data_IF_965712729801
#
_entry.id   IF_965712729801
#
_cell.length_a   1.000
_cell.length_b   1.000
_cell.length_c   1.000
_cell.angle_alpha   90.00
_cell.angle_beta   90.00
_cell.angle_gamma   90.00
#
_symmetry.space_group_name_H-M   'P 1'
#
loop_
_entity.id
_entity.type
_entity.pdbx_description
1 polymer ?
#
# COMPACT_ATOMS: atom_id res chain seq x y z
N UNK A 1 -45.02 -13.99 71.01
CA UNK A 1 -43.70 -13.72 69.96
C UNK A 1 -44.17 -12.72 69.16
N UNK A 2 -43.82 -11.53 69.65
CA UNK A 2 -43.37 -10.69 68.89
C UNK A 2 -43.18 -9.73 67.54
N UNK A 3 -43.95 -9.78 66.46
CA UNK A 3 -43.73 -9.43 65.08
C UNK A 3 -43.64 -8.01 64.69
N UNK A 4 -43.26 -7.42 65.13
CA UNK A 4 -43.43 -5.88 64.82
C UNK A 4 -42.71 -5.46 63.02
N UNK A 5 -43.34 -4.70 62.15
CA UNK A 5 -43.30 -4.38 60.97
C UNK A 5 -42.34 -3.01 61.49
N UNK A 6 -41.03 -3.24 61.19
CA UNK A 6 -40.09 -2.01 60.87
C UNK A 6 -39.70 -1.68 59.20
N UNK A 7 -40.21 -0.33 59.13
CA UNK A 7 -39.88 -0.13 57.63
C UNK A 7 -38.61 0.56 57.97
N UNK A 8 -37.60 0.29 56.86
CA UNK A 8 -36.19 0.68 56.47
C UNK A 8 -36.05 1.41 55.50
N UNK A 9 -36.00 2.90 55.28
CA UNK A 9 -36.03 3.39 54.24
C UNK A 9 -34.06 2.45 53.75
N UNK A 10 -33.79 2.06 52.71
CA UNK A 10 -32.90 2.30 51.94
C UNK A 10 -32.97 3.23 50.83
N UNK A 11 -31.48 3.74 51.23
CA UNK A 11 -30.94 4.99 50.32
C UNK A 11 -30.45 4.59 48.89
N UNK A 12 -31.60 4.50 48.14
CA UNK A 12 -30.37 5.07 46.52
C UNK A 12 -29.92 6.09 46.48
N UNK A 13 -28.31 5.64 47.01
CA UNK A 13 -27.33 7.02 46.09
C UNK A 13 -27.45 6.95 44.28
N UNK A 14 -28.27 8.14 44.18
CA UNK A 14 -28.23 8.49 42.78
C UNK A 14 -26.56 8.72 42.35
N UNK A 15 -25.92 8.11 42.27
CA UNK A 15 -24.63 8.59 41.16
C UNK A 15 -25.05 9.08 40.21
N UNK A 16 -25.27 10.35 40.36
CA UNK A 16 -25.49 11.46 39.11
C UNK A 16 -24.18 11.02 38.07
N UNK A 17 -23.79 10.63 36.94
CA UNK A 17 -23.12 10.70 36.31
C UNK A 17 -23.00 12.24 35.55
N UNK A 18 -21.61 12.84 36.31
CA UNK A 18 -21.16 14.46 35.93
C UNK A 18 -21.10 13.81 34.38
N UNK A 19 -21.67 14.50 33.77
CA UNK A 19 -21.26 14.68 31.59
C UNK A 19 -19.99 15.59 31.87
N UNK A 20 -18.68 15.06 31.40
CA UNK A 20 -17.73 15.38 31.40
C UNK A 20 -17.72 16.50 30.23
N UNK A 21 -16.79 17.43 30.61
CA UNK A 21 -16.83 18.72 29.76
C UNK A 21 -16.65 18.58 28.43
N UNK A 22 -16.70 19.23 27.50
CA UNK A 22 -16.91 18.62 25.78
C UNK A 22 -15.68 18.27 25.65
N UNK A 23 -14.33 19.31 25.79
CA UNK A 23 -13.12 19.16 25.67
C UNK A 23 -12.27 18.39 26.83
N UNK A 24 -12.52 17.58 27.27
CA UNK A 24 -12.26 16.64 28.32
C UNK A 24 -12.67 15.10 27.83
N UNK A 25 -13.84 15.36 27.25
CA UNK A 25 -14.41 14.06 26.00
C UNK A 25 -13.73 13.96 24.89
N UNK A 26 -13.80 15.02 23.87
CA UNK A 26 -12.80 15.17 22.40
C UNK A 26 -11.05 14.89 23.13
N UNK A 27 -10.52 15.39 23.76
CA UNK A 27 -9.16 14.85 24.42
C UNK A 27 -8.97 13.32 24.53
N UNK A 28 -10.12 12.90 25.24
CA UNK A 28 -10.33 11.19 25.50
C UNK A 28 -9.95 10.79 24.40
N UNK A 29 -11.29 10.88 23.56
CA UNK A 29 -11.48 9.84 21.78
C UNK A 29 -9.65 10.17 21.36
N UNK A 30 -9.51 11.04 21.26
CA UNK A 30 -7.89 11.60 20.62
C UNK A 30 -7.12 10.73 21.09
N UNK A 31 -6.79 10.61 22.37
CA UNK A 31 -5.93 9.67 22.84
C UNK A 31 -6.32 8.34 22.73
N UNK A 32 -7.29 8.22 23.25
CA UNK A 32 -7.75 6.41 22.63
C UNK A 32 -7.48 6.27 20.62
N UNK A 33 -7.99 6.96 20.19
CA UNK A 33 -7.29 6.88 18.97
C UNK A 33 -6.06 7.12 18.54
N UNK A 34 -5.19 7.47 18.99
CA UNK A 34 -4.10 7.73 18.90
C UNK A 34 -2.66 6.62 19.50
N UNK A 35 -3.70 5.61 20.53
CA UNK A 35 -3.61 3.98 21.18
C UNK A 35 -3.97 3.32 20.47
N UNK A 36 -4.46 3.41 19.88
CA UNK A 36 -5.15 2.21 18.83
C UNK A 36 -4.35 2.30 17.47
N UNK A 37 -4.29 3.04 17.08
CA UNK A 37 -2.97 3.11 16.55
C UNK A 37 -1.86 2.85 16.41
N UNK A 38 -1.10 3.36 17.50
CA UNK A 38 0.10 2.79 17.88
C UNK A 38 0.20 0.88 17.92
N UNK A 39 -1.03 0.92 18.55
CA UNK A 39 -1.13 -0.73 18.84
C UNK A 39 -1.33 -1.44 17.53
N UNK A 40 -1.75 -0.69 16.67
CA UNK A 40 -1.78 -1.39 15.21
C UNK A 40 -0.35 -1.15 14.29
N UNK A 41 0.21 0.14 14.47
CA UNK A 41 1.58 -0.31 14.00
C UNK A 41 2.71 -1.20 14.79
N UNK A 42 2.11 -1.22 15.91
CA UNK A 42 3.74 -2.08 16.31
C UNK A 42 2.99 -3.39 16.04
N UNK A 43 2.17 -3.42 15.98
CA UNK A 43 1.33 -5.39 16.16
C UNK A 43 2.03 -5.57 13.83
N UNK A 44 1.53 -4.75 13.54
CA UNK A 44 2.62 -4.95 12.25
C UNK A 44 4.05 -4.58 11.80
N UNK A 45 4.81 -4.00 12.60
CA UNK A 45 6.04 -4.20 12.98
C UNK A 45 6.75 -5.26 13.49
N UNK A 46 6.05 -6.06 14.79
CA UNK A 46 6.05 -7.63 15.05
C UNK A 46 6.02 -8.31 13.87
N UNK A 47 4.61 -8.41 13.00
CA UNK A 47 4.34 -9.50 11.84
C UNK A 47 5.62 -9.56 10.93
N UNK A 48 5.89 -8.30 10.48
CA UNK A 48 7.24 -7.75 10.03
C UNK A 48 8.37 -8.39 10.31
N UNK A 49 8.79 -8.38 11.41
CA UNK A 49 10.24 -8.57 11.91
C UNK A 49 9.92 -10.22 11.77
N UNK A 50 9.17 -11.00 12.33
CA UNK A 50 9.05 -12.05 12.32
C UNK A 50 8.96 -12.92 10.92
N UNK A 51 8.04 -11.94 9.87
CA UNK A 51 7.54 -12.71 8.49
C UNK A 51 9.16 -12.47 7.63
N UNK A 52 10.11 -11.19 7.40
CA UNK A 52 11.27 -10.79 7.11
C UNK A 52 12.08 -12.21 7.74
N UNK A 53 12.59 -12.52 8.51
CA UNK A 53 13.35 -13.31 9.48
C UNK A 53 12.84 -14.61 9.05
N UNK A 54 12.03 -15.24 8.60
CA UNK A 54 11.23 -16.59 7.79
C UNK A 54 11.23 -16.44 6.85
N UNK A 55 11.56 -15.47 5.89
CA UNK A 55 11.26 -15.21 4.56
C UNK A 55 12.89 -15.19 3.80
N UNK A 56 13.64 -15.27 4.88
CA UNK A 56 15.22 -14.46 3.62
C UNK A 56 15.38 -16.08 2.95
N UNK A 57 15.66 -17.16 3.23
CA UNK A 57 16.22 -17.93 2.70
C UNK A 57 15.52 -17.72 1.30
N UNK A 58 14.33 -17.63 1.37
CA UNK A 58 13.22 -17.80 -0.12
C UNK A 58 13.62 -15.99 -0.82
N UNK A 59 13.62 -14.93 -0.29
CA UNK A 59 14.57 -13.87 -0.33
C UNK A 59 15.76 -14.35 -1.01
N UNK A 60 16.71 -14.58 -0.98
CA UNK A 60 18.25 -15.41 -1.55
C UNK A 60 17.58 -16.37 -2.76
N UNK A 61 16.88 -17.24 -2.42
CA UNK A 61 16.64 -18.30 -3.71
C UNK A 61 15.98 -17.87 -4.77
N UNK A 62 15.11 -16.77 -4.43
CA UNK A 62 13.91 -16.87 -5.80
C UNK A 62 14.92 -15.31 -6.34
N UNK A 63 15.63 -14.22 -5.31
CA UNK A 63 16.49 -13.33 -5.98
C UNK A 63 17.67 -13.57 -6.75
N UNK A 64 18.15 -15.26 -6.26
CA UNK A 64 19.56 -15.60 -7.02
C UNK A 64 19.10 -15.88 -8.79
N UNK A 65 17.78 -16.79 -8.67
CA UNK A 65 17.32 -17.11 -10.14
C UNK A 65 16.80 -16.14 -10.68
N UNK A 66 16.24 -14.80 -10.18
CA UNK A 66 15.86 -13.67 -10.75
C UNK A 66 17.38 -12.99 -11.05
N UNK A 67 18.37 -13.01 -10.23
CA UNK A 67 20.09 -12.26 -10.88
C UNK A 67 20.76 -13.58 -12.09
N UNK A 68 20.16 -14.81 -11.91
CA UNK A 68 20.53 -15.76 -12.94
C UNK A 68 20.18 -15.39 -14.09
N UNK A 69 18.50 -15.31 -14.08
CA UNK A 69 17.93 -15.03 -15.25
C UNK A 69 18.12 -14.17 -16.18
N UNK A 70 18.06 -12.70 -15.51
CA UNK A 70 18.79 -11.41 -15.95
C UNK A 70 20.21 -11.75 -16.62
N UNK A 71 20.92 -12.33 -16.00
CA UNK A 71 22.06 -12.41 -16.53
C UNK A 71 22.36 -13.06 -17.80
N UNK A 72 21.77 -14.56 -17.71
CA UNK A 72 21.35 -15.01 -19.15
C UNK A 72 20.96 -14.38 -20.32
N UNK A 73 19.98 -13.38 -19.93
CA UNK A 73 19.52 -12.75 -20.95
C UNK A 73 18.01 -13.05 -21.05
N UNK A 74 17.39 -14.10 -20.04
CA UNK A 74 16.02 -14.89 -20.24
C UNK A 74 15.05 -13.81 -19.92
N UNK A 75 13.83 -13.60 -20.89
CA UNK A 75 12.91 -13.02 -19.67
C UNK A 75 12.59 -13.54 -18.52
N UNK A 76 12.02 -12.70 -17.78
CA UNK A 76 11.08 -12.56 -16.29
C UNK A 76 9.80 -12.04 -15.90
N UNK A 77 8.64 -12.85 -15.81
CA UNK A 77 7.72 -12.43 -15.90
C UNK A 77 6.80 -12.46 -14.57
N UNK A 78 6.96 -11.06 -14.12
CA UNK A 78 6.42 -10.97 -12.69
C UNK A 78 4.79 -10.97 -12.69
N UNK A 79 4.36 -12.06 -12.19
CA UNK A 79 2.83 -12.46 -12.13
C UNK A 79 2.32 -12.01 -10.95
N UNK A 80 0.69 -11.44 -11.20
CA UNK A 80 0.08 -11.14 -9.98
C UNK A 80 -1.24 -10.97 -10.17
N UNK A 81 -2.14 -11.67 -9.45
CA UNK A 81 -3.38 -11.08 -9.73
C UNK A 81 -4.00 -10.83 -8.74
N UNK A 82 -5.38 -10.12 -8.24
CA UNK A 82 -6.08 -9.76 -7.17
C UNK A 82 -5.09 -9.20 -6.00
N UNK A 83 -4.88 -9.72 -5.08
CA UNK A 83 -4.14 -9.27 -4.27
C UNK A 83 -2.57 -9.51 -4.11
N UNK A 84 -2.17 -10.32 -5.54
CA UNK A 84 -0.64 -11.29 -5.38
C UNK A 84 -0.36 -9.78 -6.94
N UNK A 85 -1.03 -8.98 -6.92
CA UNK A 85 -0.67 -8.01 -7.86
C UNK A 85 0.75 -7.15 -7.40
N UNK A 86 0.40 -6.38 -6.58
CA UNK A 86 1.17 -5.78 -5.76
C UNK A 86 2.68 -6.10 -5.93
N UNK A 87 3.28 -7.11 -5.61
CA UNK A 87 4.77 -7.55 -5.69
C UNK A 87 5.32 -8.17 -6.61
N UNK A 88 4.34 -8.33 -8.07
CA UNK A 88 4.42 -8.61 -9.25
C UNK A 88 4.91 -6.67 -10.15
N UNK A 89 3.86 -5.88 -9.62
CA UNK A 89 3.97 -4.60 -9.93
C UNK A 89 5.07 -3.89 -9.09
N UNK A 90 5.60 -4.00 -8.29
CA UNK A 90 6.67 -3.64 -7.03
C UNK A 90 7.77 -3.62 -8.10
N UNK A 91 7.78 -5.52 -8.26
CA UNK A 91 8.99 -6.02 -8.67
C UNK A 91 9.75 -5.42 -9.62
N UNK A 92 8.46 -5.62 -11.04
CA UNK A 92 8.76 -4.68 -12.07
C UNK A 92 9.11 -3.96 -12.46
N UNK A 93 8.31 -2.65 -11.60
CA UNK A 93 8.65 -1.21 -12.26
C UNK A 93 10.16 -0.81 -11.00
N UNK A 94 10.52 -1.64 -10.10
CA UNK A 94 11.92 -0.94 -9.28
C UNK A 94 13.08 -1.70 -9.77
N UNK A 95 13.06 -2.60 -10.60
CA UNK A 95 14.09 -3.35 -11.50
C UNK A 95 14.60 -2.16 -12.46
N UNK A 96 14.53 -0.67 -12.08
CA UNK A 96 15.48 -0.01 -13.00
C UNK A 96 15.10 0.04 -14.35
N UNK A 97 13.98 -0.62 -14.92
CA UNK A 97 13.46 -0.80 -16.53
C UNK A 97 14.10 -1.50 -17.16
N UNK A 98 14.74 -2.66 -16.16
CA UNK A 98 15.35 -3.93 -16.75
C UNK A 98 14.86 -4.65 -18.35
N UNK A 99 15.55 -4.45 -19.31
CA UNK A 99 14.68 -5.29 -20.31
C UNK A 99 13.69 -6.10 -20.35
N UNK A 100 14.27 -7.04 -19.98
CA UNK A 100 14.06 -8.17 -19.70
C UNK A 100 12.98 -9.05 -18.55
N UNK A 101 12.81 -7.87 -18.04
CA UNK A 101 11.65 -8.28 -16.78
C UNK A 101 10.09 -7.67 -17.15
N UNK A 102 9.52 -8.31 -17.47
CA UNK A 102 7.98 -7.78 -18.07
C UNK A 102 6.98 -8.12 -16.59
N UNK A 103 6.05 -7.38 -16.42
CA UNK A 103 4.78 -7.22 -15.83
C UNK A 103 3.50 -8.01 -16.30
N UNK A 104 3.12 -8.90 -16.06
CA UNK A 104 1.72 -8.98 -16.36
C UNK A 104 0.42 -8.72 -15.13
N UNK A 105 0.35 -7.56 -16.16
CA UNK A 105 -0.81 -7.08 -15.36
C UNK A 105 -2.04 -6.86 -15.79
N UNK A 106 -3.04 -8.16 -16.44
CA UNK A 106 -4.16 -8.09 -16.91
C UNK A 106 -5.09 -6.96 -15.91
N UNK A 107 -5.54 -6.52 -16.56
CA UNK A 107 -6.26 -5.45 -16.00
C UNK A 107 -8.11 -6.28 -15.04
N UNK A 108 -8.53 -7.02 -16.24
CA UNK A 108 -9.20 -7.90 -15.42
C UNK A 108 -9.05 -9.50 -14.78
N UNK A 109 -8.35 -9.22 -14.31
CA UNK A 109 -7.33 -9.95 -12.88
C UNK A 109 -7.42 -9.36 -11.98
N UNK A 110 -7.40 -7.51 -11.81
CA UNK A 110 -7.14 -6.96 -10.69
C UNK A 110 -8.86 -6.93 -9.93
N UNK A 111 -8.91 -6.96 -8.56
CA UNK A 111 -9.94 -7.26 -7.49
C UNK A 111 -10.94 -6.04 -7.80
N UNK A 112 -10.99 -5.17 -8.20
CA UNK A 112 -11.95 -3.96 -8.69
C UNK A 112 -12.42 -3.63 -10.14
N UNK A 113 -11.90 -5.34 -10.90
CA UNK A 113 -12.81 -5.58 -12.15
C UNK A 113 -13.79 -6.63 -12.16
N UNK A 114 -15.09 -6.20 -12.65
CA UNK A 114 -15.89 -7.10 -12.26
C UNK A 114 -15.99 -8.38 -13.04
N UNK A 115 -14.87 -8.46 -13.29
CA UNK A 115 -14.88 -10.00 -14.03
C UNK A 115 -13.73 -10.89 -13.64
N UNK A 116 -12.99 -10.35 -12.37
CA UNK A 116 -11.73 -10.98 -11.47
C UNK A 116 -12.55 -12.10 -11.09
N UNK A 117 -13.45 -12.16 -10.44
CA UNK A 117 -14.51 -13.21 -9.64
C UNK A 117 -14.51 -14.40 -10.11
N UNK A 118 -14.82 -14.32 -11.90
CA UNK A 118 -15.23 -15.01 -12.39
C UNK A 118 -13.86 -15.88 -13.08
N UNK A 119 -12.88 -14.95 -13.73
CA UNK A 119 -11.82 -15.31 -14.63
C UNK A 119 -10.54 -15.66 -13.70
N UNK A 120 -10.64 -16.02 -12.25
CA UNK A 120 -9.62 -16.77 -11.40
C UNK A 120 -10.24 -17.78 -11.23
N UNK A 121 -11.34 -18.29 -11.30
CA UNK A 121 -11.56 -19.27 -11.58
C UNK A 121 -11.86 -20.51 -12.84
N UNK A 122 -11.15 -19.86 -14.12
CA UNK A 122 -11.34 -20.08 -15.19
C UNK A 122 -9.56 -20.91 -15.66
N UNK A 123 -9.22 -22.10 -15.08
CA UNK A 123 -8.24 -22.56 -15.18
C UNK A 123 -7.47 -22.38 -16.95
N UNK A 124 -8.44 -22.43 -18.05
CA UNK A 124 -8.04 -22.60 -19.94
C UNK A 124 -7.41 -20.91 -19.66
N UNK A 125 -8.00 -19.85 -18.92
CA UNK A 125 -7.30 -18.86 -18.84
C UNK A 125 -6.00 -18.65 -18.83
N UNK A 126 -5.44 -19.42 -18.17
CA UNK A 126 -4.02 -19.64 -17.87
C UNK A 126 -3.16 -19.99 -19.53
N UNK A 127 -3.63 -20.67 -20.16
CA UNK A 127 -3.38 -20.61 -21.76
C UNK A 127 -3.34 -19.43 -22.54
N UNK A 128 -4.12 -18.55 -22.35
CA UNK A 128 -4.61 -17.57 -22.94
C UNK A 128 -3.38 -16.94 -22.50
N UNK A 129 -3.39 -16.27 -21.01
CA UNK A 129 -2.34 -15.68 -20.28
C UNK A 129 -0.92 -16.06 -21.67
N UNK A 130 -0.42 -17.05 -20.81
CA UNK A 130 0.90 -17.86 -21.54
C UNK A 130 1.04 -17.45 -23.27
N UNK A 131 0.45 -17.94 -24.01
CA UNK A 131 0.03 -17.05 -25.71
C UNK A 131 -0.04 -15.84 -25.89
N UNK A 132 -0.72 -14.82 -24.59
CA UNK A 132 -0.49 -13.60 -25.20
C UNK A 132 0.99 -13.12 -25.38
N UNK A 133 1.25 -13.63 -23.88
CA UNK A 133 2.39 -12.83 -23.61
C UNK A 133 4.09 -13.66 -24.08
N UNK A 134 3.55 -14.32 -24.80
CA UNK A 134 4.77 -15.21 -25.17
C UNK A 134 5.40 -15.74 -24.17
N UNK A 135 4.95 -16.60 -23.27
CA UNK A 135 6.04 -17.55 -22.52
C UNK A 135 6.75 -18.57 -22.85
N UNK A 136 7.62 -18.63 -23.05
CA UNK A 136 8.20 -19.58 -23.79
C UNK A 136 9.57 -20.06 -22.90
N UNK A 137 9.87 -21.70 -23.30
CA UNK A 137 10.56 -22.66 -22.39
C UNK A 137 12.02 -21.77 -22.53
N UNK A 138 12.20 -21.85 -20.88
CA UNK A 138 13.20 -21.60 -20.09
C UNK A 138 12.99 -20.37 -19.48
N UNK A 139 11.74 -19.19 -19.64
CA UNK A 139 11.56 -18.47 -19.21
C UNK A 139 11.83 -18.33 -17.64
N UNK A 140 11.45 -17.28 -16.98
CA UNK A 140 11.43 -17.05 -15.61
C UNK A 140 9.93 -16.67 -14.76
N UNK A 141 9.26 -17.11 -14.24
CA UNK A 141 7.95 -16.40 -13.79
C UNK A 141 8.10 -16.69 -12.17
N UNK A 142 7.76 -14.93 -11.92
CA UNK A 142 7.69 -14.99 -10.75
C UNK A 142 6.48 -14.60 -9.89
N UNK A 143 5.83 -14.88 -8.94
CA UNK A 143 4.51 -14.76 -8.79
C UNK A 143 4.94 -14.44 -6.75
N UNK A 144 4.17 -13.87 -6.43
CA UNK A 144 3.47 -13.74 -4.52
C UNK A 144 2.52 -15.24 -4.78
N UNK A 145 2.40 -15.70 -3.77
CA UNK A 145 1.21 -16.76 -3.26
C UNK A 145 0.62 -16.23 -1.77
N UNK A 146 -0.52 -15.74 -2.02
CA UNK A 146 -0.98 -15.35 -0.94
C UNK A 146 -2.70 -16.34 -1.19
N UNK A 147 -3.25 -16.70 -2.37
CA UNK A 147 -4.13 -16.90 -2.67
C UNK A 147 -4.44 -18.32 -3.80
N UNK A 148 -5.11 -19.54 -3.29
CA UNK A 148 -5.52 -20.53 -3.86
C UNK A 148 -6.45 -20.74 -5.06
N UNK A 149 -5.99 -19.97 -6.38
CA UNK A 149 -7.32 -20.02 -6.99
C UNK A 149 -6.83 -21.05 -8.19
N UNK A 150 -8.02 -21.89 -8.78
CA UNK A 150 -7.97 -22.61 -10.28
C UNK A 150 -7.14 -21.77 -11.37
N UNK A 151 -7.28 -20.45 -11.66
CA UNK A 151 -6.22 -19.84 -12.61
C UNK A 151 -4.61 -20.07 -12.52
N UNK A 152 -4.38 -19.96 -11.01
CA UNK A 152 -2.92 -19.80 -10.41
C UNK A 152 -2.22 -21.39 -10.74
N UNK A 153 -3.23 -22.16 -9.87
CA UNK A 153 -2.61 -23.92 -10.31
C UNK A 153 -2.84 -23.91 -12.10
N UNK A 154 -3.51 -23.92 -12.72
CA UNK A 154 -3.49 -23.67 -14.06
C UNK A 154 -2.06 -23.37 -14.74
N UNK A 155 -1.99 -21.73 -14.05
CA UNK A 155 -0.58 -21.22 -14.99
C UNK A 155 0.60 -21.85 -14.32
N UNK A 156 0.82 -22.34 -13.00
CA UNK A 156 1.75 -23.37 -12.35
C UNK A 156 2.37 -24.67 -13.29
N UNK A 157 0.81 -25.33 -13.73
CA UNK A 157 0.77 -26.70 -14.06
C UNK A 157 1.57 -26.58 -15.60
N UNK A 158 0.75 -24.96 -16.27
CA UNK A 158 1.52 -24.93 -17.82
C UNK A 158 2.65 -24.78 -17.70
N UNK A 159 2.94 -24.08 -16.84
CA UNK A 159 4.42 -23.27 -16.68
C UNK A 159 5.47 -24.49 -17.20
N UNK A 160 5.47 -25.73 -15.62
CA UNK A 160 6.36 -26.43 -15.25
C UNK A 160 6.48 -27.60 -16.77
N UNK A 161 4.82 -27.61 -17.20
CA UNK A 161 4.98 -28.73 -18.69
C UNK A 161 5.72 -27.71 -19.66
N UNK A 162 5.40 -26.93 -19.94
CA UNK A 162 6.49 -26.32 -21.27
C UNK A 162 7.68 -25.85 -20.76
N UNK A 163 8.37 -26.45 -19.55
CA UNK A 163 9.53 -26.11 -19.36
C UNK A 163 9.98 -24.86 -18.96
N UNK A 164 8.94 -24.10 -18.37
CA UNK A 164 9.15 -22.40 -17.71
C UNK A 164 9.25 -22.47 -16.57
N UNK A 165 10.87 -21.63 -15.83
CA UNK A 165 10.81 -22.09 -14.16
C UNK A 165 9.69 -21.03 -13.82
N UNK A 166 9.08 -21.73 -12.47
CA UNK A 166 8.16 -21.09 -12.14
C UNK A 166 8.81 -20.54 -10.63
N UNK A 167 8.71 -19.57 -9.68
CA UNK A 167 9.04 -19.41 -8.48
C UNK A 167 7.42 -18.66 -7.46
N UNK A 168 7.83 -19.06 -6.45
CA UNK A 168 6.80 -18.36 -5.82
C UNK A 168 7.19 -17.76 -4.35
N UNK A 169 7.06 -16.61 -3.80
CA UNK A 169 7.51 -15.99 -2.18
C UNK A 169 5.73 -15.74 -1.85
N UNK A 170 5.98 -17.36 -0.60
CA UNK A 170 4.54 -17.41 -0.03
C UNK A 170 5.09 -16.60 1.82
N UNK A 171 3.92 -16.12 1.71
CA UNK A 171 3.43 -15.76 3.13
C UNK A 171 2.43 -17.05 3.65
N UNK A 172 2.78 -17.37 5.21
CA UNK A 172 1.70 -18.50 6.00
C UNK A 172 0.81 -17.64 5.84
N UNK A 173 -0.74 -17.61 5.76
CA UNK A 173 -1.67 -16.67 5.83
C UNK A 173 -2.05 -16.99 7.17
N UNK A 174 -2.60 -16.16 8.22
CA UNK A 174 -3.70 -17.10 9.36
C UNK A 174 -4.68 -17.58 9.21
N UNK A 175 -4.81 -19.49 9.37
CA UNK A 175 -6.01 -20.32 9.63
C UNK A 175 -6.57 -20.07 10.33
N UNK A 176 -7.66 -20.93 11.00
CA UNK A 176 -8.50 -20.74 12.15
C UNK A 176 -7.63 -21.29 13.12
N UNK A 177 -6.24 -21.74 13.30
CA UNK A 177 -4.88 -21.59 14.21
C UNK A 177 -3.89 -20.90 14.19
N UNK A 178 -3.74 -19.90 14.42
CA UNK A 178 -2.52 -19.26 14.05
C UNK A 178 -1.02 -19.94 14.26
N UNK A 179 -0.69 -19.93 13.74
CA UNK A 179 0.99 -20.60 13.73
C UNK A 179 1.72 -19.18 13.89
N UNK A 180 2.74 -19.36 14.56
CA UNK A 180 3.70 -18.14 15.32
C UNK A 180 4.25 -17.11 14.45
N UNK A 181 3.86 -17.52 12.75
CA UNK A 181 4.53 -16.95 11.67
C UNK A 181 3.07 -16.23 10.97
N UNK A 182 2.15 -16.68 11.19
CA UNK A 182 1.20 -16.46 10.30
C UNK A 182 0.41 -14.90 10.37
N UNK A 183 0.25 -14.42 9.34
CA UNK A 183 0.46 -12.75 8.45
C UNK A 183 -0.92 -12.95 8.60
N UNK A 184 -1.83 -11.55 9.34
CA UNK A 184 -2.60 -11.00 9.34
C UNK A 184 -2.88 -10.49 7.78
N UNK A 185 -4.31 -10.88 6.97
CA UNK A 185 -4.57 -10.38 5.62
C UNK A 185 -4.59 -8.74 5.15
N UNK A 186 -4.80 -7.88 6.43
CA UNK A 186 -4.52 -6.70 6.30
C UNK A 186 -3.13 -6.01 5.93
N UNK A 187 -2.22 -6.87 6.45
CA UNK A 187 -1.00 -6.27 6.27
C UNK A 187 -0.10 -6.94 4.76
N UNK A 188 -0.91 -7.89 4.43
CA UNK A 188 -0.57 -8.19 3.36
C UNK A 188 0.47 -7.77 2.30
N UNK A 189 -0.91 -6.61 1.55
CA UNK A 189 -0.14 -5.85 0.51
C UNK A 189 1.47 -5.29 0.93
N UNK A 190 2.00 -4.67 2.28
CA UNK A 190 2.97 -4.38 2.66
C UNK A 190 4.26 -5.00 2.30
N UNK A 191 3.55 -6.34 2.68
CA UNK A 191 4.51 -7.54 2.60
C UNK A 191 5.02 -8.08 1.60
N UNK A 192 3.91 -7.80 0.87
CA UNK A 192 4.44 -8.33 -0.93
C UNK A 192 5.10 -7.16 -1.78
N UNK A 193 4.65 -5.88 -1.38
CA UNK A 193 5.64 -4.59 -1.82
C UNK A 193 7.68 -4.64 -1.26
N UNK A 194 7.71 -5.18 -0.02
CA UNK A 194 8.53 -5.48 0.48
C UNK A 194 9.13 -6.89 0.10
N UNK A 195 8.52 -8.04 -0.45
CA UNK A 195 9.59 -8.87 -1.12
C UNK A 195 9.55 -8.93 -2.34
N UNK A 196 8.99 -8.20 -2.92
CA UNK A 196 9.85 -8.01 -4.19
C UNK A 196 10.79 -6.72 -3.80
N UNK A 197 11.17 -5.46 -3.37
CA UNK A 197 12.05 -5.35 -3.03
C UNK A 197 13.33 -6.10 -2.40
N UNK A 198 13.14 -6.79 -1.40
CA UNK A 198 13.89 -7.56 -0.94
C UNK A 198 14.52 -9.03 -2.23
N UNK A 199 13.42 -8.91 -3.27
CA UNK A 199 13.97 -10.28 -4.17
C UNK A 199 14.73 -9.35 -5.32
N UNK A 200 14.50 -8.30 -5.20
CA UNK A 200 15.21 -7.30 -6.19
C UNK A 200 16.66 -6.66 -5.28
N UNK A 201 16.81 -6.52 -4.10
CA UNK A 201 17.77 -6.49 -3.47
C UNK A 201 19.51 -7.05 -3.23
N UNK A 202 18.60 -8.31 -3.76
CA UNK A 202 19.41 -9.63 -3.72
C UNK A 202 20.03 -10.11 -5.11
N UNK A 203 19.19 -9.58 -6.28
CA UNK A 203 19.60 -9.64 -7.46
C UNK A 203 20.88 -8.81 -7.83
N UNK A 204 20.56 -7.98 -7.33
CA UNK A 204 21.92 -6.51 -7.82
C UNK A 204 22.87 -6.61 -6.94
N UNK A 205 22.44 -7.08 -5.18
CA UNK A 205 24.06 -7.70 -4.53
C UNK A 205 24.92 -8.58 -5.39
N UNK A 206 23.97 -9.87 -6.05
CA UNK A 206 24.63 -10.85 -6.53
C UNK A 206 25.26 -10.11 -7.84
N UNK A 207 24.79 -9.39 -8.93
CA UNK A 207 25.29 -8.74 -9.97
C UNK A 207 26.27 -7.93 -9.69
N UNK A 208 26.85 -7.22 -8.39
CA UNK A 208 27.71 -6.54 -7.47
C UNK A 208 28.84 -7.43 -6.82
N UNK A 209 28.12 -8.28 -6.88
CA UNK A 209 29.22 -9.16 -6.38
C UNK A 209 29.29 -9.04 -4.44
N UNK A 210 28.30 -8.36 -4.09
CA UNK A 210 27.94 -8.27 -2.51
C UNK A 210 27.16 -9.59 -1.79
N UNK A 211 26.98 -9.43 -0.64
CA UNK A 211 26.35 -10.63 0.06
C UNK A 211 25.46 -10.69 -0.24
N UNK A 212 24.23 -11.47 -0.48
CA UNK A 212 22.52 -11.47 -0.51
C UNK A 212 21.87 -11.35 0.89
N UNK A 213 22.48 -12.01 1.53
CA UNK A 213 21.59 -12.39 2.85
C UNK A 213 21.95 -10.82 4.02
N UNK A 214 23.54 -9.99 3.81
CA UNK A 214 23.49 -8.48 4.34
C UNK A 214 22.71 -7.95 3.65
N UNK A 215 23.03 -7.73 2.28
CA UNK A 215 21.92 -6.87 1.72
C UNK A 215 20.35 -6.73 2.08
N UNK A 216 19.79 -7.95 2.38
CA UNK A 216 18.51 -8.13 2.54
C UNK A 216 18.44 -7.14 4.08
N UNK A 217 19.20 -7.61 4.85
CA UNK A 217 19.17 -7.12 6.62
C UNK A 217 19.44 -6.09 6.42
N UNK A 218 20.37 -5.18 5.82
CA UNK A 218 20.66 -3.83 5.33
C UNK A 218 19.24 -3.24 5.29
N UNK A 219 18.58 -3.90 4.40
CA UNK A 219 17.56 -3.11 3.95
C UNK A 219 15.86 -3.55 4.72
N UNK A 220 16.01 -4.51 5.28
CA UNK A 220 15.03 -4.73 6.52
C UNK A 220 15.51 -3.61 7.85
N UNK A 221 16.46 -3.06 7.91
CA UNK A 221 17.27 -2.84 9.11
C UNK A 221 16.21 -1.19 8.57
N UNK A 222 16.79 -0.48 7.23
CA UNK A 222 15.90 0.80 7.05
C UNK A 222 14.41 0.80 6.76
N UNK A 223 14.15 -0.30 7.06
CA UNK A 223 12.40 -0.39 7.11
C UNK A 223 12.40 -0.50 8.44
N UNK A 224 12.79 -0.96 9.64
CA UNK A 224 12.39 -0.67 10.63
C UNK A 224 12.67 0.92 11.08
N UNK A 225 13.69 1.50 11.14
CA UNK A 225 13.95 3.24 11.01
C UNK A 225 13.11 3.97 10.58
N UNK A 226 12.67 3.50 9.36
CA UNK A 226 11.15 4.09 8.64
C UNK A 226 10.09 3.69 9.63
N UNK A 227 9.27 2.50 9.98
CA UNK A 227 8.71 2.21 10.64
C UNK A 227 8.60 2.87 12.17
N UNK A 228 9.67 2.77 12.84
CA UNK A 228 9.93 3.55 13.77
C UNK A 228 10.01 5.22 14.07
N UNK A 229 9.96 6.42 12.92
CA UNK A 229 9.68 7.35 12.89
C UNK A 229 8.42 7.82 12.47
N UNK A 230 7.73 6.39 11.97
CA UNK A 230 6.14 6.71 11.18
C UNK A 230 5.53 6.78 12.32
N UNK A 231 5.49 5.56 13.21
CA UNK A 231 4.46 5.57 14.39
C UNK A 231 5.27 6.78 15.07
N UNK A 232 6.26 6.99 15.64
CA UNK A 232 6.50 8.39 16.57
C UNK A 232 5.96 9.85 16.46
N UNK A 233 5.71 9.92 15.11
CA UNK A 233 5.15 11.20 14.12
C UNK A 233 3.99 11.11 13.41
N UNK A 234 3.39 10.35 12.97
CA UNK A 234 2.46 10.52 11.80
C UNK A 234 1.62 10.17 11.98
N UNK A 235 0.87 9.44 12.89
CA UNK A 235 -0.33 8.80 13.45
C UNK A 235 -1.14 10.08 13.95
N UNK A 236 -0.67 11.56 14.37
CA UNK A 236 -1.67 12.54 14.88
C UNK A 236 -1.95 12.99 13.16
N UNK A 237 -1.28 13.18 12.34
CA UNK A 237 -1.95 13.57 10.77
C UNK A 237 -2.66 12.30 10.22
N UNK A 238 -2.72 11.41 10.13
CA UNK A 238 -3.62 9.95 9.76
C UNK A 238 -4.82 10.16 11.18
N UNK A 239 -5.25 10.37 11.97
CA UNK A 239 -6.17 10.98 12.64
C UNK A 239 -6.89 12.10 12.01
N UNK A 240 -5.97 12.77 11.61
CA UNK A 240 -6.71 14.72 11.23
C UNK A 240 -7.35 14.20 10.13
N UNK A 241 -6.96 13.12 9.30
CA UNK A 241 -7.60 12.99 7.87
C UNK A 241 -9.01 12.67 8.84
N UNK A 242 -9.51 11.30 9.53
CA UNK A 242 -10.59 10.81 9.86
C UNK A 242 -11.38 12.01 10.55
N UNK A 243 -10.89 12.73 11.79
CA UNK A 243 -11.37 13.75 12.31
C UNK A 243 -12.02 15.03 11.06
N UNK A 244 -11.00 15.18 10.12
CA UNK A 244 -11.65 16.36 9.09
C UNK A 244 -13.15 15.59 8.00
N UNK A 245 -13.15 13.98 8.09
CA UNK A 245 -14.07 13.35 7.57
C UNK A 245 -15.49 13.48 8.32
N UNK A 246 -15.54 12.98 9.56
CA UNK A 246 -16.00 12.91 10.45
C UNK A 246 -17.01 14.83 10.54
N UNK A 247 -15.85 15.81 10.77
CA UNK A 247 -16.52 17.11 11.28
C UNK A 247 -17.36 17.46 9.61
N UNK A 248 -16.71 17.18 8.83
CA UNK A 248 -17.87 17.43 7.45
C UNK A 248 -18.62 16.61 7.04
N UNK A 249 -18.78 15.52 7.35
CA UNK A 249 -19.83 14.48 6.88
C UNK A 249 -19.64 13.90 5.44
N UNK A 250 -18.63 13.90 4.04
CA UNK A 250 -18.27 13.90 3.42
C UNK A 250 -17.76 12.40 2.68
N UNK A 251 -16.98 12.13 1.66
CA UNK A 251 -16.48 11.19 1.54
C UNK A 251 -14.96 11.23 1.14
N UNK A 252 -14.02 10.43 1.71
CA UNK A 252 -12.51 9.71 1.45
C UNK A 252 -12.72 9.63 0.27
N UNK A 253 -11.90 10.45 -0.81
CA UNK A 253 -11.35 10.38 -1.79
C UNK A 253 -10.09 10.39 -1.99
N UNK A 254 -9.56 9.15 -2.98
CA UNK A 254 -8.19 8.58 -2.69
C UNK A 254 -7.36 8.60 -4.22
N UNK A 255 -6.36 9.25 -4.46
CA UNK A 255 -5.91 9.20 -5.49
C UNK A 255 -4.27 9.27 -5.50
N UNK A 256 -3.55 8.54 -6.15
CA UNK A 256 -2.54 8.38 -6.57
C UNK A 256 -1.86 8.32 -7.71
N UNK A 257 -0.87 8.71 -8.32
CA UNK A 257 -0.13 8.33 -9.83
C UNK A 257 0.93 7.84 -9.45
N UNK A 258 1.36 6.31 -10.94
CA UNK A 258 2.48 5.73 -10.46
C UNK A 258 2.17 4.90 -9.50
N UNK A 259 3.33 4.52 -9.07
CA UNK A 259 3.11 3.72 -8.12
C UNK A 259 1.96 3.59 -6.67
N UNK A 260 2.28 5.20 -6.52
CA UNK A 260 0.94 5.67 -5.34
C UNK A 260 -0.01 4.95 -5.47
N UNK A 261 -0.93 4.47 -6.99
CA UNK A 261 -1.66 4.20 -6.86
C UNK A 261 -1.85 2.97 -5.99
N UNK A 262 -1.29 2.09 -5.82
CA UNK A 262 -1.57 1.02 -5.03
C UNK A 262 -2.28 1.15 -3.58
N UNK A 263 -2.58 2.41 -2.84
CA UNK A 263 -3.27 3.20 -2.31
C UNK A 263 -4.64 2.81 -2.74
N UNK A 264 -4.56 3.40 -4.03
CA UNK A 264 -6.35 3.11 -4.58
C UNK A 264 -6.98 1.84 -4.84
N UNK A 265 -5.90 0.71 -4.67
CA UNK A 265 -6.29 -0.70 -4.59
C UNK A 265 -6.28 -1.36 -3.58
N UNK A 266 -5.32 -0.95 -2.79
CA UNK A 266 -5.72 -1.19 -1.29
C UNK A 266 -7.27 -1.05 -1.02
N UNK A 267 -7.83 0.79 -0.88
CA UNK A 267 -8.90 1.54 -0.87
C UNK A 267 -10.11 0.82 -1.23
N UNK A 268 -10.13 -0.22 -2.77
CA UNK A 268 -11.09 -0.32 -3.23
C UNK A 268 -11.79 -2.02 -3.23
N UNK A 269 -10.46 -2.92 -2.25
CA UNK A 269 -11.18 -3.71 -1.75
C UNK A 269 -11.50 -3.87 0.06
N UNK A 270 -12.18 -2.35 0.09
CA UNK A 270 -13.33 -1.94 1.17
C UNK A 270 -14.36 -2.17 0.67
N UNK A 271 -14.90 -3.14 1.07
CA UNK A 271 -16.77 -3.01 0.65
C UNK A 271 -18.09 -2.72 1.10
N UNK A 272 -17.10 -2.26 2.54
CA UNK A 272 -18.16 -2.15 3.74
C UNK A 272 -18.55 -0.87 4.21
N UNK A 273 -17.26 0.37 3.59
CA UNK A 273 -17.25 1.38 3.69
C UNK A 273 -17.65 2.41 2.48
N UNK A 274 -18.91 2.41 2.16
CA UNK A 274 -19.55 3.38 1.40
C UNK A 274 -19.13 4.77 1.05
N UNK A 275 -18.63 5.49 2.19
CA UNK A 275 -17.81 7.03 1.65
C UNK A 275 -16.23 6.95 1.05
N UNK A 276 -15.99 5.49 1.40
CA UNK A 276 -14.37 5.62 0.27
C UNK A 276 -14.16 5.56 -0.94
N UNK A 277 -13.73 6.74 -1.67
CA UNK A 277 -14.22 6.53 -3.08
C UNK A 277 -11.96 6.34 -3.84
N UNK A 278 -11.99 5.12 -3.89
CA UNK A 278 -10.58 4.93 -4.94
C UNK A 278 -11.04 5.74 -6.65
N UNK A 279 -9.89 6.27 -6.84
CA UNK A 279 -9.88 7.17 -8.54
C UNK A 279 -9.17 6.20 -9.20
N UNK A 280 -9.91 5.02 -10.08
CA UNK A 280 -9.51 3.33 -10.48
C UNK A 280 -9.02 4.02 -12.07
N UNK A 281 -8.11 5.69 -12.20
CA UNK A 281 -8.12 5.65 -13.53
C UNK A 281 -6.92 5.20 -14.39
N UNK A 282 -7.36 4.05 -15.17
CA UNK A 282 -5.68 3.31 -15.80
C UNK A 282 -4.28 4.21 -16.13
N UNK A 283 -4.59 5.54 -16.84
CA UNK A 283 -4.00 6.28 -17.38
C UNK A 283 -3.17 7.21 -16.08
N UNK A 284 -3.47 6.63 -14.86
CA UNK A 284 -2.64 7.33 -14.01
C UNK A 284 -1.97 6.44 -13.15
N UNK A 285 -1.84 5.19 -13.22
CA UNK A 285 -1.73 3.42 -12.91
C UNK A 285 -0.23 3.46 -13.12
N UNK A 286 0.91 2.86 -12.84
CA UNK A 286 1.95 2.19 -13.10
C UNK A 286 1.72 1.43 -14.62
N UNK A 287 1.04 0.75 -14.95
CA UNK A 287 0.93 -0.47 -15.64
C UNK A 287 1.20 0.04 -16.52
N UNK A 288 0.98 1.36 -17.28
CA UNK A 288 1.58 1.64 -18.15
C UNK A 288 2.71 3.20 -18.04
N UNK A 289 3.79 3.70 -17.59
CA UNK A 289 4.17 4.39 -16.97
C UNK A 289 4.79 5.35 -17.61
N UNK A 290 4.60 4.92 -18.89
CA UNK A 290 4.81 6.05 -20.10
C UNK A 290 3.34 6.72 -20.27
N UNK A 291 1.80 6.29 -20.50
CA UNK A 291 1.31 6.87 -20.41
C UNK A 291 0.63 8.12 -19.15
N UNK A 292 1.41 7.16 -17.39
CA UNK A 292 0.99 7.85 -16.44
C UNK A 292 1.64 8.63 -16.55
N UNK A 293 3.23 8.97 -17.23
CA UNK A 293 3.88 9.71 -17.12
C UNK A 293 3.27 11.38 -17.61
N UNK A 294 2.73 10.89 -19.11
CA UNK A 294 2.23 11.95 -19.80
C UNK A 294 0.80 12.34 -18.81
N UNK A 295 0.06 11.82 -18.52
CA UNK A 295 -1.00 12.42 -18.23
C UNK A 295 -0.95 13.07 -16.30
N UNK A 296 0.34 12.92 -15.88
CA UNK A 296 0.69 13.48 -14.81
C UNK A 296 1.20 14.85 -15.31
N UNK A 297 1.94 15.23 -16.47
CA UNK A 297 1.81 16.78 -16.84
C UNK A 297 0.75 17.71 -17.13
N UNK A 298 -0.49 16.46 -17.22
CA UNK A 298 -1.29 17.45 -18.01
C UNK A 298 -2.38 18.15 -16.71
N UNK A 299 -2.32 19.43 -17.07
CA UNK A 299 -3.37 20.23 -15.73
C UNK A 299 -4.54 20.08 -16.16
N UNK A 300 -5.58 19.91 -17.06
CA UNK A 300 -6.71 20.59 -17.83
C UNK A 300 -7.37 18.72 -16.91
N UNK A 301 -6.68 18.03 -16.59
CA UNK A 301 -6.98 16.54 -16.28
C UNK A 301 -7.39 16.50 -15.08
N UNK A 302 -6.54 17.34 -13.72
CA UNK A 302 -7.17 17.92 -12.64
C UNK A 302 -8.55 18.43 -12.55
N UNK A 303 -9.28 19.18 -13.29
CA UNK A 303 -10.71 19.52 -13.64
C UNK A 303 -11.59 18.11 -14.27
N UNK A 304 -10.87 17.22 -14.74
CA UNK A 304 -11.93 16.59 -15.17
C UNK A 304 -12.04 15.67 -14.21
N UNK A 305 -11.27 15.15 -13.54
CA UNK A 305 -11.23 14.40 -12.10
C UNK A 305 -11.89 14.90 -10.89
N UNK A 306 -11.98 16.31 -10.85
CA UNK A 306 -13.37 17.14 -9.98
C UNK A 306 -14.44 16.83 -10.74
N UNK A 307 -14.54 16.71 -11.80
CA UNK A 307 -16.50 16.67 -12.54
C UNK A 307 -16.38 15.62 -12.14
N UNK A 308 -15.74 14.42 -12.98
CA UNK A 308 -16.11 12.75 -13.00
C UNK A 308 -16.64 12.09 -11.49
N UNK A 309 -15.69 12.59 -10.59
CA UNK A 309 -15.70 11.95 -9.57
C UNK A 309 -17.12 13.07 -8.44
N UNK A 310 -17.45 14.29 -9.30
CA UNK A 310 -18.57 15.37 -8.37
C UNK A 310 -17.88 15.42 -7.29
N UNK A 311 -16.31 16.20 -6.92
CA UNK A 311 -16.14 16.20 -5.78
C UNK A 311 -16.32 17.26 -5.44
N UNK A 312 -17.17 17.25 -4.03
CA UNK A 312 -17.60 18.21 -3.14
C UNK A 312 -16.74 18.78 -1.85
N UNK A 313 -17.20 20.26 -1.57
CA UNK A 313 -16.42 20.96 -0.24
C UNK A 313 -16.63 20.15 0.80
N UNK A 314 -17.37 19.41 1.30
CA UNK A 314 -17.67 18.19 2.42
C UNK A 314 -16.39 16.62 2.08
N UNK A 315 -16.25 16.43 1.17
CA UNK A 315 -14.89 15.94 0.59
C UNK A 315 -14.23 15.95 1.38
N UNK A 316 -12.71 14.87 1.76
CA UNK A 316 -11.49 15.05 2.19
C UNK A 316 -10.55 14.20 1.15
N UNK A 317 -10.15 14.67 0.65
CA UNK A 317 -9.19 14.21 -0.37
C UNK A 317 -7.62 13.67 0.08
N UNK A 318 -7.16 12.56 0.01
CA UNK A 318 -6.14 11.87 -0.01
C UNK A 318 -5.14 11.50 -1.05
N UNK A 319 -3.97 12.23 -1.53
CA UNK A 319 -3.26 12.12 -2.62
C UNK A 319 -1.54 11.69 -1.65
N UNK A 320 -1.33 10.58 -1.77
CA UNK A 320 0.10 10.27 -1.92
C UNK A 320 0.82 10.23 -3.30
N UNK A 321 2.00 11.04 -2.65
CA UNK A 321 2.86 11.14 -4.23
C UNK A 321 3.87 11.51 -3.57
N UNK A 322 4.97 10.54 -3.65
CA UNK A 322 6.33 10.86 -2.73
C UNK A 322 6.89 12.19 -3.01
N UNK A 323 7.38 12.40 -4.61
CA UNK A 323 7.91 13.68 -4.77
C UNK A 323 7.09 15.02 -4.72
N UNK A 324 5.57 14.60 -4.86
CA UNK A 324 5.23 16.06 -4.55
C UNK A 324 5.48 17.07 -6.30
N UNK A 325 5.97 16.44 -7.27
CA UNK A 325 6.73 17.81 -7.71
C UNK A 325 5.65 17.33 -9.71
N UNK A 326 4.75 16.56 -9.25
CA UNK A 326 3.87 16.69 -10.73
C UNK A 326 3.17 17.76 -10.65
N UNK A 327 2.76 17.83 -12.04
CA UNK A 327 1.72 19.18 -12.93
C UNK A 327 0.67 19.08 -12.36
N UNK A 328 0.40 17.39 -12.30
CA UNK A 328 -1.48 17.35 -12.50
C UNK A 328 -2.13 17.58 -10.93
N UNK A 329 -0.69 16.47 -9.81
CA UNK A 329 -1.02 16.73 -8.69
C UNK A 329 -1.33 18.02 -7.52
N UNK A 330 -0.48 18.92 -8.42
CA UNK A 330 -0.16 20.19 -7.55
C UNK A 330 -1.49 21.46 -7.76
N UNK A 331 -1.87 20.89 -9.19
CA UNK A 331 -3.13 21.34 -10.24
C UNK A 331 -4.16 20.63 -9.37
N UNK A 332 -4.33 19.60 -9.11
CA UNK A 332 -5.44 19.30 -8.62
C UNK A 332 -5.82 20.21 -6.98
N UNK A 333 -4.68 19.73 -6.13
CA UNK A 333 -5.00 20.07 -5.05
C UNK A 333 -4.94 21.39 -4.59
N UNK A 334 -4.60 22.31 -5.51
CA UNK A 334 -5.17 24.00 -5.90
C UNK A 334 -6.21 24.13 -6.07
N UNK A 335 -7.15 23.64 -7.24
CA UNK A 335 -8.83 23.45 -7.64
C UNK A 335 -9.38 22.97 -6.52
N UNK A 336 -8.43 21.64 -5.66
CA UNK A 336 -9.73 21.06 -4.55
C UNK A 336 -10.03 22.32 -3.27
N UNK A 337 -8.71 22.81 -3.44
CA UNK A 337 -8.77 24.12 -1.92
C UNK A 337 -9.29 25.21 -2.23
N UNK A 338 -9.61 25.38 -3.99
CA UNK A 338 -10.73 26.67 -4.37
C UNK A 338 -11.71 26.06 -4.40
N UNK A 339 -12.41 24.45 -4.17
CA UNK A 339 -13.14 24.33 -3.73
C UNK A 339 -13.73 24.07 -2.29
N UNK A 340 -13.09 24.17 -1.49
CA UNK A 340 -12.76 23.86 -0.02
C UNK A 340 -12.80 22.89 0.43
N UNK A 341 -12.65 21.85 -0.40
CA UNK A 341 -12.18 20.21 -0.17
C UNK A 341 -10.93 20.02 1.15
N UNK A 342 -11.09 19.25 1.77
CA UNK A 342 -9.54 19.10 2.24
C UNK A 342 -8.56 18.53 1.50
N UNK A 343 -7.26 19.15 1.32
CA UNK A 343 -6.46 17.81 1.18
C UNK A 343 -5.46 17.33 1.96
N UNK A 344 -5.37 16.78 2.13
CA UNK A 344 -4.30 15.67 2.57
C UNK A 344 -3.25 14.98 1.64
N UNK A 345 -2.27 14.92 1.85
CA UNK A 345 -0.87 14.26 1.15
C UNK A 345 0.00 12.98 1.80
N UNK A 346 0.42 12.18 1.70
CA UNK A 346 1.45 11.70 1.96
C UNK A 346 2.36 11.48 0.95
N UNK A 347 3.65 11.81 1.16
CA UNK A 347 4.61 12.05 0.76
C UNK A 347 6.10 12.00 1.27
N UNK A 348 7.13 12.43 0.78
CA UNK A 348 8.54 11.85 1.41
C UNK A 348 9.41 13.34 1.94
N UNK A 349 9.26 13.50 2.92
CA UNK A 349 9.19 14.91 3.81
C UNK A 349 11.04 15.41 3.33
N UNK A 350 11.61 14.46 3.04
CA UNK A 350 13.53 14.04 3.07
C UNK A 350 13.42 14.14 1.49
N UNK A 351 12.45 14.22 0.82
CA UNK A 351 12.55 14.58 -0.67
C UNK A 351 11.89 15.59 -0.97
N UNK A 352 10.58 15.97 -0.77
CA UNK A 352 10.10 16.55 -1.58
C UNK A 352 10.38 18.48 -1.76
N UNK A 353 11.19 18.67 -0.35
CA UNK A 353 11.05 19.93 -0.33
C UNK A 353 12.74 20.41 -0.99
N UNK A 354 13.17 19.06 -1.55
CA UNK A 354 14.69 19.69 -1.72
C UNK A 354 14.54 19.77 -3.60
N UNK A 355 13.47 19.02 -4.19
CA UNK A 355 13.24 18.66 -5.47
C UNK A 355 12.51 19.78 -6.22
N UNK A 356 12.86 20.45 -7.36
CA UNK A 356 12.70 21.32 -7.83
C UNK A 356 11.10 20.85 -8.85
N UNK A 357 9.58 21.36 -8.35
CA UNK A 357 8.75 21.73 -8.74
C UNK A 357 8.41 21.47 -10.48
N UNK A 358 7.73 20.70 -11.12
CA UNK A 358 7.41 20.37 -12.44
C UNK A 358 6.10 21.62 -13.07
N UNK A 359 5.10 21.91 -11.70
CA UNK A 359 3.97 22.71 -11.57
C UNK A 359 4.74 24.03 -11.97
N UNK A 360 4.04 25.16 -12.36
CA UNK A 360 4.33 26.56 -12.87
C UNK A 360 4.61 27.46 -11.70
N UNK A 361 3.27 27.20 -10.81
CA UNK A 361 3.29 27.78 -9.48
C UNK A 361 4.99 27.61 -8.74
N UNK A 362 5.37 26.82 -9.12
CA UNK A 362 7.27 26.17 -8.10
C UNK A 362 6.83 25.88 -7.19
N UNK A 363 5.48 25.27 -6.58
CA UNK A 363 5.23 24.77 -5.50
C UNK A 363 5.16 22.84 -5.79
N UNK A 364 5.10 22.27 -4.23
CA UNK A 364 5.03 20.50 -4.39
C UNK A 364 3.66 20.85 -3.43
N UNK A 365 3.32 19.56 -3.83
CA UNK A 365 1.91 19.06 -3.39
C UNK A 365 1.98 19.32 -1.59
N UNK A 366 3.29 19.08 -1.05
CA UNK A 366 2.98 19.12 0.44
C UNK A 366 2.91 20.53 0.94
N UNK A 367 2.88 21.77 0.21
CA UNK A 367 2.97 23.14 -0.06
C UNK A 367 1.15 23.97 0.07
N UNK A 368 0.89 22.48 -0.80
CA UNK A 368 -0.62 23.12 -1.14
C UNK A 368 -2.11 22.16 -0.16
N UNK A 369 -1.37 21.64 0.77
CA UNK A 369 -1.87 20.03 1.37
C UNK A 369 -2.80 20.81 2.52
N UNK A 370 -3.85 20.59 3.44
CA UNK A 370 -4.32 21.07 4.71
C UNK A 370 -3.36 20.14 5.73
N UNK A 371 -3.11 18.90 5.44
CA UNK A 371 -2.69 17.30 6.33
C UNK A 371 -1.46 17.24 5.29
N UNK A 372 -0.20 17.07 6.27
CA UNK A 372 0.63 16.48 5.35
C UNK A 372 1.50 14.97 6.00
N UNK A 373 1.09 14.08 5.27
CA UNK A 373 1.61 12.71 6.31
C UNK A 373 3.32 12.15 5.81
N UNK A 374 3.96 12.41 6.33
CA UNK A 374 5.15 12.30 5.85
C UNK A 374 5.65 10.25 6.03
N UNK A 375 5.77 10.15 4.50
CA UNK A 375 6.14 8.74 4.52
C UNK A 375 7.42 8.12 5.47
N UNK A 376 7.80 8.72 5.55
CA UNK A 376 9.68 8.99 6.61
C UNK A 376 10.58 8.11 6.05
N UNK A 377 10.20 7.86 4.60
CA UNK A 377 11.53 6.85 3.82
C UNK A 377 13.11 8.26 3.47
N UNK A 378 13.48 7.20 3.22
CA UNK A 378 14.92 8.30 2.78
C UNK A 378 14.97 9.12 1.41
N UNK A 379 15.43 10.41 1.65
CA UNK A 379 15.62 10.86 0.09
C UNK A 379 15.58 10.14 -0.65
N UNK A 380 14.99 10.78 -2.28
CA UNK A 380 14.87 9.81 -3.36
C UNK A 380 14.17 8.29 -3.15
N UNK A 381 14.01 8.07 -2.22
CA UNK A 381 13.33 6.66 -1.79
C UNK A 381 14.27 5.74 -2.55
N UNK A 382 15.30 5.41 -1.75
CA UNK A 382 16.44 4.35 -2.29
C UNK A 382 17.11 4.09 -1.29
N UNK A 383 16.56 3.18 -0.32
CA UNK A 383 17.61 2.87 0.97
C UNK A 383 18.75 2.09 1.08
N UNK A 384 19.35 1.59 0.04
CA UNK A 384 20.19 0.74 -0.26
C UNK A 384 21.24 1.55 -1.60
N UNK A 385 22.69 1.45 -1.26
CA UNK A 385 23.67 2.05 -2.06
C UNK A 385 24.46 0.61 -2.69
N UNK A 386 24.24 0.19 -3.52
CA UNK A 386 24.59 -1.61 -4.20
C UNK A 386 25.19 -1.28 -6.03
N UNK A 387 26.34 -0.94 -6.20
CA UNK A 387 27.75 -1.11 -7.05
C UNK A 387 27.18 0.58 -7.09
N UNK A 388 27.64 1.21 -5.94
CA UNK A 388 27.16 3.02 -6.43
C UNK A 388 26.17 3.52 -6.64
N UNK A 389 25.08 2.45 -7.12
CA UNK A 389 23.62 2.93 -7.46
C UNK A 389 22.75 2.67 -6.18
N UNK A 390 22.17 3.90 -5.87
CA UNK A 390 21.19 4.00 -5.19
C UNK A 390 19.59 3.46 -5.25
N UNK A 391 19.31 2.36 -4.98
CA UNK A 391 18.00 1.64 -5.34
C UNK A 391 17.52 1.09 -4.10
N UNK A 392 16.35 -0.10 -4.28
CA UNK A 392 15.29 -0.53 -2.83
C UNK A 392 14.25 0.80 -2.52
N UNK A 393 13.23 1.11 -3.22
CA UNK A 393 12.38 2.19 -2.72
C UNK A 393 11.55 1.21 -1.27
N UNK A 394 11.40 2.06 -0.82
CA UNK A 394 10.48 1.33 0.41
C UNK A 394 9.02 2.42 0.65
N UNK A 395 8.58 3.32 -0.06
CA UNK A 395 7.62 4.29 0.01
C UNK A 395 6.16 3.77 -0.29
N UNK A 396 6.28 2.96 -1.23
CA UNK A 396 4.99 1.69 -1.33
C UNK A 396 4.71 0.97 0.05
N UNK A 397 5.48 0.53 1.00
CA UNK A 397 5.03 -0.01 2.36
C UNK A 397 4.49 1.26 3.55
N UNK A 398 5.05 2.10 3.15
CA UNK A 398 4.12 3.04 4.32
C UNK A 398 3.28 3.61 3.79
N UNK A 399 3.47 3.96 2.58
CA UNK A 399 2.07 4.61 2.53
C UNK A 399 0.35 3.62 2.65
N UNK A 400 1.10 2.22 2.41
CA UNK A 400 -0.13 0.98 2.20
C UNK A 400 -0.38 1.13 3.93
N UNK A 401 0.36 1.05 4.59
CA UNK A 401 0.58 1.13 6.16
C UNK A 401 -0.86 2.42 6.67
N UNK A 402 -0.30 3.73 6.05
CA UNK A 402 -0.87 4.66 5.99
C UNK A 402 -2.84 4.27 6.11
N UNK A 403 -2.71 3.48 4.85
CA UNK A 403 -4.03 3.79 3.80
C UNK A 403 -4.90 2.11 5.24
N UNK A 404 -4.15 1.30 5.57
CA UNK A 404 -4.16 -0.10 6.21
C UNK A 404 -5.15 0.71 8.03
N UNK A 405 -4.14 1.55 8.20
CA UNK A 405 -4.43 2.48 9.68
C UNK A 405 -5.72 4.09 9.07
N UNK A 406 -5.50 3.89 8.32
CA UNK A 406 -7.11 4.89 7.90
C UNK A 406 -8.10 3.83 8.19
N UNK A 407 -7.95 2.70 7.72
CA UNK A 407 -9.52 1.77 7.13
C UNK A 407 -9.47 1.14 8.37
N UNK A 408 -9.01 1.22 9.48
CA UNK A 408 -9.19 -0.09 10.52
C UNK A 408 -10.12 1.49 11.56
N UNK A 409 -9.32 2.93 11.64
CA UNK A 409 -10.45 4.17 11.98
C UNK A 409 -11.58 4.33 11.76
N UNK A 410 -11.56 4.11 10.24
CA UNK A 410 -12.80 4.47 9.48
C UNK A 410 -13.60 3.10 9.54
N UNK A 411 -13.59 1.85 10.14
CA UNK A 411 -14.25 1.07 10.98
C UNK A 411 -14.64 1.27 11.83
N UNK A 412 -14.23 1.43 13.21
CA UNK A 412 -14.19 2.26 14.25
C UNK A 412 -15.28 3.12 14.83
N UNK A 413 -15.38 3.94 13.40
CA UNK A 413 -16.33 5.52 13.47
C UNK A 413 -17.25 4.45 13.01
N UNK A 414 -17.69 3.68 11.66
CA UNK A 414 -18.71 3.23 11.16
C UNK A 414 -19.37 2.25 11.99
N UNK A 415 -18.61 1.59 13.27
CA UNK A 415 -19.63 1.12 14.49
C UNK A 415 -20.07 1.46 15.44
N UNK A 416 -19.57 2.52 15.94
CA UNK A 416 -20.55 3.47 16.87
C UNK A 416 -21.79 3.91 16.34
#
# INVERSE_FOLDING_TARGET
MATKSGSSSNSRLILRKRRLPFYVVVRIIREEVLNMLKEECRLFQKVWLGWTESQMDQFVRIGTQLAQALAEGRKVYAFGIGEDHWFAEELTARLQGHPEIIGLFPHELMTYDCRYASLIRCPEYAKVLIEAWKIERNDLVLSFHSQDTPLYAAMEKHCRRLGIQWQMLQADRQTETPGLFSVEERFLPMLQVFGAQAVNAVSFALAAGMDPAGTVHALNKSMLEILEQFEQTQLPSIAKVTEELERKQGRLIVMGSGHSHMLQDLMAQEKTLDNVVPILEQELMVFDPVQSGWTQKQRDYAQMLIDKYKIQPQDVFLMPSNTGKSVMNVELARLLWSNKTTVAAITNMKQSPVIKSDHPSGRRLFETADIVIDNCCVNKDACLTIDGQRRCPLSSVTVLLCGVLLLEQLHELSAE
#
